data_IF_596810452414
#
_entry.id   IF_596810452414
#
_cell.length_a   1.000
_cell.length_b   1.000
_cell.length_c   1.000
_cell.angle_alpha   90.00
_cell.angle_beta   90.00
_cell.angle_gamma   90.00
#
_symmetry.space_group_name_H-M   'P 1'
#
loop_
_entity.id
_entity.type
_entity.pdbx_description
1 polymer ?
#
# COMPACT_ATOMS: atom_id res chain seq x y z
N UNK A 1 23.61 21.66 -0.71
CA UNK A 1 23.05 20.92 0.97
C UNK A 1 22.31 19.20 1.09
N UNK A 2 23.17 18.18 -0.10
CA UNK A 2 22.53 17.12 -0.05
C UNK A 2 23.57 15.96 0.36
N UNK A 3 23.66 15.55 1.25
CA UNK A 3 24.59 14.95 1.91
C UNK A 3 24.05 14.17 3.12
N UNK A 4 22.89 14.29 4.13
CA UNK A 4 22.84 13.69 5.07
C UNK A 4 21.70 12.68 5.49
N UNK A 5 20.68 12.41 4.42
CA UNK A 5 19.87 11.50 4.35
C UNK A 5 20.21 9.54 4.13
N UNK A 6 21.04 9.88 3.58
CA UNK A 6 21.72 8.17 2.77
C UNK A 6 21.88 7.37 3.76
N UNK A 7 23.19 7.92 4.53
CA UNK A 7 23.84 7.18 5.55
C UNK A 7 22.86 6.23 6.94
N UNK A 8 21.24 6.93 6.75
CA UNK A 8 21.03 6.35 8.43
C UNK A 8 20.18 4.93 8.10
N UNK A 9 19.66 4.61 6.33
CA UNK A 9 19.48 3.38 6.84
C UNK A 9 19.71 2.06 6.64
N UNK A 10 21.20 2.31 6.54
CA UNK A 10 21.93 0.60 6.88
C UNK A 10 22.21 0.66 8.48
N UNK A 11 22.28 1.52 9.05
CA UNK A 11 22.45 1.58 10.40
C UNK A 11 20.85 1.35 11.74
N UNK A 12 20.08 1.80 10.98
CA UNK A 12 18.56 1.61 11.33
C UNK A 12 17.98 0.05 11.36
N UNK A 13 18.50 -0.19 10.35
CA UNK A 13 18.12 -1.66 10.16
C UNK A 13 19.11 -2.61 11.02
N UNK A 14 20.29 -2.25 11.70
CA UNK A 14 20.85 -2.76 12.31
C UNK A 14 20.09 -2.95 14.02
N UNK A 15 19.63 -1.58 13.94
CA UNK A 15 19.26 -1.31 15.25
C UNK A 15 17.94 -2.25 15.78
N UNK A 16 16.88 -2.05 13.84
CA UNK A 16 15.87 -3.22 14.55
C UNK A 16 16.27 -4.29 14.54
N UNK A 17 16.98 -5.32 13.82
CA UNK A 17 17.31 -6.82 14.11
C UNK A 17 17.65 -6.86 15.69
N UNK A 18 18.63 -5.62 16.44
CA UNK A 18 18.72 -6.19 17.64
C UNK A 18 17.73 -5.80 18.51
N UNK A 19 16.69 -5.06 18.19
CA UNK A 19 15.88 -4.64 18.97
C UNK A 19 14.85 -6.08 19.12
N UNK A 20 14.90 -6.78 17.73
CA UNK A 20 13.80 -8.09 17.81
C UNK A 20 14.29 -9.36 18.83
N UNK A 21 15.44 -9.33 18.83
CA UNK A 21 16.24 -10.48 19.70
C UNK A 21 16.83 -10.03 20.98
N UNK A 22 15.90 -9.02 21.22
CA UNK A 22 16.15 -8.31 22.30
C UNK A 22 15.08 -8.36 23.23
N UNK A 23 13.84 -8.24 21.93
CA UNK A 23 13.08 -8.42 22.76
C UNK A 23 12.17 -9.86 22.67
N UNK A 24 12.86 -10.90 21.77
CA UNK A 24 12.60 -12.34 21.63
C UNK A 24 13.22 -12.98 22.79
N UNK A 25 14.15 -12.68 23.22
CA UNK A 25 15.28 -13.10 24.41
C UNK A 25 14.92 -12.23 26.00
N UNK A 26 14.14 -11.50 26.07
CA UNK A 26 13.11 -10.97 27.33
C UNK A 26 11.99 -11.40 27.27
N UNK A 27 11.06 -11.49 26.11
CA UNK A 27 9.35 -12.02 26.02
C UNK A 27 9.06 -13.36 25.89
N UNK A 28 10.56 -14.29 25.31
CA UNK A 28 10.05 -15.68 24.71
C UNK A 28 9.86 -16.53 25.97
N UNK A 29 8.72 -17.45 25.95
CA UNK A 29 9.40 -18.88 27.50
C UNK A 29 10.15 -19.79 26.97
N UNK A 30 10.97 -19.87 28.31
CA UNK A 30 11.48 -20.93 28.02
C UNK A 30 12.92 -21.04 27.02
N UNK A 31 13.15 -22.33 25.99
CA UNK A 31 14.60 -22.37 25.43
C UNK A 31 14.46 -21.41 24.67
N UNK A 32 13.25 -20.86 23.71
CA UNK A 32 13.28 -20.02 22.85
C UNK A 32 14.36 -18.39 23.29
N UNK A 33 13.72 -17.74 24.47
CA UNK A 33 14.61 -17.11 25.02
C UNK A 33 16.30 -17.37 25.09
N UNK A 34 16.74 -18.19 25.89
CA UNK A 34 18.09 -18.80 25.83
C UNK A 34 18.93 -18.97 24.28
N UNK A 35 17.90 -19.52 23.29
CA UNK A 35 18.65 -19.52 21.97
C UNK A 35 18.96 -17.62 21.48
N UNK A 36 17.61 -17.14 21.55
CA UNK A 36 17.48 -15.89 20.99
C UNK A 36 18.53 -14.58 21.51
N UNK A 37 18.93 -14.80 23.11
CA UNK A 37 19.95 -14.17 23.63
C UNK A 37 21.60 -15.04 23.16
N UNK A 38 21.62 -15.90 23.00
CA UNK A 38 22.93 -16.17 21.79
C UNK A 38 22.78 -15.71 20.93
N UNK A 39 21.98 -16.21 19.79
CA UNK A 39 22.01 -15.52 19.00
C UNK A 39 22.33 -13.83 18.73
N UNK A 40 21.67 -13.12 19.76
CA UNK A 40 21.97 -11.70 20.16
C UNK A 40 23.88 -11.61 20.51
N UNK A 41 24.41 -12.43 21.13
CA UNK A 41 25.38 -12.42 21.59
C UNK A 41 26.85 -12.13 20.33
N UNK A 42 26.11 -13.78 19.61
CA UNK A 42 26.93 -13.88 18.63
C UNK A 42 26.94 -12.93 17.65
N UNK A 43 25.22 -12.18 17.17
CA UNK A 43 25.50 -11.51 16.47
C UNK A 43 26.18 -9.93 16.58
N UNK A 44 26.22 -9.36 18.17
CA UNK A 44 26.87 -8.42 18.42
C UNK A 44 28.62 -8.82 18.65
N UNK A 45 28.74 -9.57 17.70
CA UNK A 45 30.57 -10.18 17.59
C UNK A 45 31.02 -9.96 16.41
N UNK A 46 30.11 -9.24 15.50
CA UNK A 46 30.00 -9.80 14.20
C UNK A 46 30.99 -8.03 13.56
N UNK A 47 30.96 -7.35 14.26
CA UNK A 47 31.73 -5.48 13.63
C UNK A 47 31.38 -4.85 14.93
N UNK A 48 32.14 -3.73 15.17
CA UNK A 48 32.10 -2.70 15.98
C UNK A 48 30.60 -2.18 15.72
N UNK A 49 30.14 -1.81 14.64
CA UNK A 49 28.50 -1.16 13.95
C UNK A 49 27.45 -2.13 14.65
N UNK A 50 27.94 -3.33 14.43
CA UNK A 50 26.86 -4.55 14.91
C UNK A 50 26.66 -3.96 16.71
N UNK A 51 27.36 -3.83 16.97
CA UNK A 51 27.93 -3.68 18.69
C UNK A 51 27.26 -2.69 18.56
N UNK A 52 27.42 -1.27 18.41
CA UNK A 52 27.28 0.20 18.60
C UNK A 52 25.23 0.03 18.50
N UNK A 53 24.60 -0.84 17.34
CA UNK A 53 23.62 -1.25 17.34
C UNK A 53 22.60 -1.65 18.07
N UNK A 54 23.46 -3.15 18.76
CA UNK A 54 22.72 -3.60 19.50
C UNK A 54 22.87 -2.44 21.06
N UNK A 55 24.15 -1.29 21.70
CA UNK A 55 23.71 -0.57 22.69
C UNK A 55 22.24 0.35 22.38
N UNK A 56 22.42 0.84 21.29
CA UNK A 56 21.44 1.72 20.55
C UNK A 56 19.63 1.31 21.18
N UNK A 57 19.44 -0.22 20.56
CA UNK A 57 18.51 -0.66 20.71
C UNK A 57 18.35 -0.84 22.24
N UNK A 58 19.24 -1.17 22.93
CA UNK A 58 18.75 -1.88 24.41
C UNK A 58 18.89 -0.22 25.29
N UNK A 59 19.26 0.72 24.56
CA UNK A 59 18.66 2.06 25.02
C UNK A 59 17.27 2.56 25.15
N UNK A 60 17.15 2.08 23.78
CA UNK A 60 15.79 2.53 23.37
C UNK A 60 14.28 1.51 23.65
N UNK A 61 15.35 0.22 24.64
CA UNK A 61 13.85 -0.75 25.44
C UNK A 61 13.97 -0.20 26.65
N UNK A 62 15.02 0.12 27.31
CA UNK A 62 15.09 0.29 28.84
C UNK A 62 14.46 1.90 28.59
N UNK A 63 14.69 2.30 27.91
CA UNK A 63 13.65 4.08 27.60
C UNK A 63 11.86 3.25 27.97
N UNK A 64 11.64 2.54 26.41
CA UNK A 64 10.10 1.90 26.78
C UNK A 64 9.85 1.26 28.34
N UNK A 65 10.64 0.72 28.74
CA UNK A 65 10.40 0.38 29.99
C UNK A 65 10.41 1.00 31.46
N UNK A 66 10.98 2.21 31.25
CA UNK A 66 11.11 2.71 32.28
C UNK A 66 9.95 4.38 32.15
N UNK A 67 9.36 4.55 30.83
CA UNK A 67 8.47 4.77 30.36
C UNK A 67 7.11 4.02 31.58
N UNK A 68 6.97 2.93 30.82
CA UNK A 68 6.01 2.12 31.79
C UNK A 68 5.84 1.72 33.06
N UNK A 69 7.28 2.15 33.84
CA UNK A 69 7.20 1.96 35.34
C UNK A 69 6.52 3.22 35.49
N UNK A 70 6.77 4.52 34.97
CA UNK A 70 6.01 5.95 35.30
C UNK A 70 4.97 5.86 35.29
N UNK A 71 4.36 5.22 34.22
CA UNK A 71 2.87 4.68 34.23
C UNK A 71 2.13 4.09 35.13
N UNK A 72 3.02 3.15 35.98
CA UNK A 72 2.67 2.45 37.25
C UNK A 72 2.88 3.43 38.56
N UNK A 73 3.57 4.14 38.62
CA UNK A 73 3.90 5.09 39.79
C UNK A 73 2.70 5.94 39.80
N UNK A 74 2.12 6.54 38.37
CA UNK A 74 1.40 7.15 38.44
C UNK A 74 -0.20 6.78 38.83
N UNK A 75 -0.61 5.06 38.60
CA UNK A 75 -1.54 4.43 39.09
C UNK A 75 -1.57 3.76 40.65
N UNK A 76 -0.50 4.11 40.92
CA UNK A 76 -0.29 3.47 42.47
C UNK A 76 -0.23 4.92 43.26
N UNK A 77 -0.70 5.80 43.27
CA UNK A 77 -1.11 6.40 44.14
C UNK A 77 -1.78 5.75 45.43
N UNK A 78 -1.71 6.01 46.45
CA UNK A 78 -2.57 5.57 47.47
C UNK A 78 -3.70 6.26 47.83
N UNK A 79 -4.99 6.31 47.44
CA UNK A 79 -5.98 7.20 47.67
C UNK A 79 -6.64 6.36 49.16
N UNK A 80 -6.62 7.41 50.02
CA UNK A 80 -7.78 7.19 51.43
C UNK A 80 -8.15 6.07 51.87
N UNK A 81 -7.37 6.47 53.42
CA UNK A 81 -7.64 6.03 54.63
C UNK A 81 -9.23 6.31 54.64
N UNK A 82 -10.06 4.67 54.67
CA UNK A 82 -11.27 4.50 55.51
C UNK A 82 -11.24 3.35 56.49
N UNK A 83 -11.18 3.85 57.56
CA UNK A 83 -11.40 3.10 59.04
C UNK A 83 -11.63 1.88 59.40
N UNK A 84 -11.14 0.89 59.84
CA UNK A 84 -11.20 -0.23 60.30
C UNK A 84 -12.02 -0.18 61.29
N UNK A 85 -13.05 -0.93 61.69
CA UNK A 85 -13.21 -1.73 63.08
C UNK A 85 -13.68 -3.15 62.67
N UNK A 86 -13.58 -3.99 62.79
CA UNK A 86 -14.44 -5.29 63.41
C UNK A 86 -13.76 -6.96 62.70
N UNK A 87 -13.37 -7.58 63.90
CA UNK A 87 -13.42 -8.94 63.85
C UNK A 87 -12.21 -9.80 63.34
N UNK A 88 -11.74 -9.86 64.62
CA UNK A 88 -10.66 -11.36 64.11
C UNK A 88 -11.41 -12.46 63.75
N UNK A 89 -10.69 -12.92 62.49
CA UNK A 89 -11.50 -14.34 62.21
C UNK A 89 -10.25 -15.12 61.63
N UNK A 90 -9.67 -16.12 61.86
CA UNK A 90 -8.59 -16.77 61.60
C UNK A 90 -8.58 -17.13 59.60
N UNK A 91 -7.44 -16.28 59.86
CA UNK A 91 -6.99 -16.36 58.14
C UNK A 91 -6.21 -17.85 57.97
N UNK A 92 -7.10 -18.51 56.89
CA UNK A 92 -6.62 -19.59 56.78
C UNK A 92 -5.19 -19.25 55.60
N UNK A 93 -4.16 -19.97 55.48
CA UNK A 93 -2.71 -19.45 54.55
C UNK A 93 -3.43 -19.54 53.02
N UNK A 94 -4.12 -20.70 53.35
CA UNK A 94 -4.82 -20.91 51.84
C UNK A 94 -5.15 -20.05 50.81
N UNK A 95 -5.96 -18.94 51.56
CA UNK A 95 -6.79 -17.97 51.16
C UNK A 95 -5.95 -17.11 50.38
N UNK A 96 -4.49 -16.63 50.86
CA UNK A 96 -3.81 -15.82 50.24
C UNK A 96 -3.00 -16.09 49.29
N UNK A 97 -2.31 -17.34 49.06
CA UNK A 97 -1.62 -17.94 48.29
C UNK A 97 -2.53 -17.91 46.96
N UNK A 98 -3.57 -18.35 46.66
CA UNK A 98 -4.36 -18.13 45.75
C UNK A 98 -4.58 -16.75 45.45
N UNK A 99 -4.88 -15.48 46.16
CA UNK A 99 -4.88 -14.91 45.80
C UNK A 99 -3.67 -13.87 44.93
N UNK A 100 -2.63 -14.01 45.49
CA UNK A 100 -1.33 -13.94 44.84
C UNK A 100 -1.19 -14.86 43.51
N UNK A 101 -1.51 -15.81 43.27
CA UNK A 101 -1.39 -16.69 41.99
C UNK A 101 -2.01 -16.15 41.04
N UNK A 102 -3.63 -15.05 41.45
CA UNK A 102 -4.63 -15.15 40.60
C UNK A 102 -4.04 -13.41 39.97
N UNK A 103 -3.29 -12.94 41.21
CA UNK A 103 -2.67 -11.33 40.65
C UNK A 103 -1.70 -11.63 39.82
N UNK A 104 -0.72 -12.63 40.00
CA UNK A 104 0.39 -12.63 39.16
C UNK A 104 0.14 -13.48 37.89
N UNK A 105 -0.81 -13.93 37.46
CA UNK A 105 -1.93 -14.44 36.55
C UNK A 105 -2.06 -13.72 35.91
N UNK A 106 -3.06 -12.25 36.23
CA UNK A 106 -3.87 -11.26 35.90
C UNK A 106 -2.54 -10.46 35.74
N UNK A 107 -1.23 -9.86 35.90
CA UNK A 107 -0.13 -9.35 35.66
C UNK A 107 0.65 -9.50 34.68
N UNK A 108 0.53 -10.81 34.48
CA UNK A 108 1.32 -11.71 33.28
C UNK A 108 0.21 -11.97 32.36
N UNK A 109 -1.03 -11.96 32.32
CA UNK A 109 -1.90 -11.29 31.35
C UNK A 109 -2.28 -9.94 31.24
N UNK A 110 -1.82 -8.97 31.72
CA UNK A 110 -1.92 -7.70 31.45
C UNK A 110 -0.59 -7.53 30.78
N UNK A 111 0.81 -7.84 31.62
CA UNK A 111 1.95 -7.41 30.40
C UNK A 111 2.13 -7.84 29.12
N UNK A 112 1.39 -9.30 28.95
CA UNK A 112 1.25 -9.52 27.72
C UNK A 112 0.34 -9.06 27.21
N UNK A 113 -0.71 -8.27 27.35
CA UNK A 113 -1.64 -7.65 26.33
C UNK A 113 -1.01 -6.46 26.33
N UNK A 114 -0.31 -5.67 26.59
CA UNK A 114 0.70 -4.29 26.39
C UNK A 114 1.25 -4.23 26.33
N UNK A 115 2.28 -5.45 26.15
CA UNK A 115 3.57 -5.56 25.34
C UNK A 115 3.14 -5.68 23.62
N UNK A 116 2.75 -7.34 23.37
CA UNK A 116 1.38 -7.52 22.64
C UNK A 116 0.76 -6.37 21.44
N UNK A 117 0.29 -5.75 22.09
CA UNK A 117 0.07 -3.92 21.56
C UNK A 117 0.89 -3.35 21.20
N UNK A 118 1.95 -2.98 22.03
CA UNK A 118 3.14 -2.45 21.55
C UNK A 118 4.05 -2.51 20.30
N UNK A 119 3.83 -4.19 20.09
CA UNK A 119 4.33 -4.53 19.36
C UNK A 119 3.87 -4.52 18.15
N UNK A 120 2.61 -5.13 17.67
CA UNK A 120 1.30 -4.28 16.62
C UNK A 120 1.50 -3.19 16.04
N UNK A 121 1.41 -2.37 17.27
CA UNK A 121 1.78 -1.13 17.08
C UNK A 121 2.80 -0.34 16.56
N UNK A 122 4.08 -1.23 16.54
CA UNK A 122 5.52 -0.74 16.25
C UNK A 122 5.29 -1.61 14.67
N UNK A 123 4.84 -2.30 14.54
CA UNK A 123 4.48 -2.72 13.54
C UNK A 123 3.50 -2.29 12.03
N UNK A 124 2.40 -1.50 12.98
CA UNK A 124 1.63 -0.65 11.87
C UNK A 124 2.18 1.04 11.70
N UNK A 125 3.24 1.10 12.58
CA UNK A 125 4.02 2.36 12.26
C UNK A 125 4.32 2.78 10.65
N UNK A 126 4.39 3.60 9.69
CA UNK A 126 4.40 3.60 8.42
C UNK A 126 6.31 3.92 8.68
N UNK A 127 6.85 3.19 8.28
CA UNK A 127 8.36 3.71 7.00
C UNK A 127 8.26 4.73 7.08
N UNK A 128 7.51 4.77 5.50
CA UNK A 128 7.83 5.77 4.10
C UNK A 128 6.50 6.27 4.02
N UNK A 129 5.83 7.43 4.13
CA UNK A 129 5.09 8.13 2.93
C UNK A 129 5.32 8.80 2.10
N UNK A 130 5.09 9.01 0.90
CA UNK A 130 4.71 9.57 -0.51
C UNK A 130 3.87 9.72 -1.26
N UNK A 131 3.64 10.68 -1.60
CA UNK A 131 2.51 11.18 -2.65
C UNK A 131 3.35 11.68 -4.44
N UNK A 132 2.91 10.84 -5.00
CA UNK A 132 3.02 11.21 -6.30
C UNK A 132 1.83 11.54 -7.25
N UNK A 133 2.07 12.75 -8.04
CA UNK A 133 1.13 13.46 -9.15
C UNK A 133 1.43 13.66 -9.93
N UNK A 134 1.02 13.49 -11.16
CA UNK A 134 1.16 14.01 -12.56
C UNK A 134 0.39 14.51 -13.27
N UNK A 135 0.23 15.69 -14.19
CA UNK A 135 -0.36 16.92 -14.36
C UNK A 135 -0.65 16.58 -15.79
N UNK A 136 -1.60 17.65 -16.86
CA UNK A 136 -1.84 17.18 -17.99
C UNK A 136 -0.50 16.89 -19.07
N UNK A 137 -0.28 15.77 -19.87
CA UNK A 137 0.38 15.46 -20.43
C UNK A 137 1.87 15.24 -19.48
N UNK A 138 2.06 15.05 -18.80
CA UNK A 138 3.18 14.42 -17.52
C UNK A 138 3.46 13.18 -17.39
N UNK A 139 4.14 11.96 -17.43
CA UNK A 139 4.60 11.10 -17.14
C UNK A 139 5.84 11.12 -16.07
N UNK A 140 5.65 10.38 -15.26
CA UNK A 140 6.32 10.06 -14.08
C UNK A 140 7.37 8.93 -13.95
N UNK A 141 8.26 8.29 -13.55
CA UNK A 141 8.55 6.77 -12.95
C UNK A 141 9.14 6.93 -11.88
N UNK A 142 8.97 5.93 -11.06
CA UNK A 142 9.10 6.17 -9.75
C UNK A 142 9.86 4.73 -9.36
N UNK A 143 10.98 4.59 -8.58
CA UNK A 143 11.49 3.64 -8.15
C UNK A 143 11.22 3.73 -6.70
N UNK A 144 10.49 3.22 -5.58
CA UNK A 144 10.71 2.86 -4.33
C UNK A 144 11.62 2.26 -3.29
N UNK A 145 11.44 2.81 -2.30
CA UNK A 145 12.45 2.30 -1.33
C UNK A 145 11.67 1.30 -0.98
N UNK A 146 11.24 0.10 -0.91
CA UNK A 146 10.81 -1.70 -0.86
C UNK A 146 11.67 -2.96 -1.22
N UNK A 147 12.76 -1.97 -1.76
CA UNK A 147 14.17 -3.08 -2.16
C UNK A 147 14.59 -3.40 -1.00
N UNK A 148 14.59 -5.21 -1.26
CA UNK A 148 15.71 -5.94 -0.07
C UNK A 148 16.70 -6.88 -0.68
N UNK A 149 17.95 -6.37 0.13
CA UNK A 149 19.01 -7.43 -0.22
C UNK A 149 19.52 -7.28 -1.98
N UNK A 150 20.05 -6.48 -2.12
CA UNK A 150 19.90 -6.03 -3.38
C UNK A 150 18.99 -6.50 -4.86
N UNK A 151 17.83 -6.62 -4.25
CA UNK A 151 16.87 -6.75 -5.09
C UNK A 151 16.49 -5.04 -5.14
N UNK A 152 16.55 -4.76 -7.01
CA UNK A 152 15.75 -3.31 -6.41
C UNK A 152 14.01 -3.10 -6.47
N UNK A 153 14.16 -1.81 -5.94
CA UNK A 153 12.22 -2.12 -5.50
C UNK A 153 11.61 -1.66 -6.34
N UNK A 154 10.47 -1.79 -6.26
CA UNK A 154 8.83 -1.50 -6.99
C UNK A 154 9.00 -0.33 -7.70
N UNK A 155 8.90 -0.28 -9.14
CA UNK A 155 8.97 0.73 -10.31
C UNK A 155 7.13 0.93 -10.76
N UNK A 156 7.42 2.25 -10.49
CA UNK A 156 5.70 2.61 -10.71
C UNK A 156 5.77 3.42 -11.92
N UNK A 157 5.30 3.10 -12.58
CA UNK A 157 5.38 4.24 -14.30
C UNK A 157 3.45 5.34 -13.86
N UNK A 158 3.63 5.92 -14.11
CA UNK A 158 2.64 7.27 -13.92
C UNK A 158 2.03 7.54 -14.91
N UNK A 159 1.26 6.93 -15.78
CA UNK A 159 0.61 8.09 -16.51
C UNK A 159 0.29 9.70 -16.60
N UNK A 160 -0.25 10.49 -17.56
CA UNK A 160 -0.50 11.69 -17.06
C UNK A 160 -2.21 12.35 -16.31
N UNK A 161 -2.39 13.19 -15.21
CA UNK A 161 -3.73 13.09 -14.29
C UNK A 161 -3.52 11.95 -13.61
N UNK A 162 -2.63 11.29 -13.05
CA UNK A 162 -2.60 10.46 -12.17
C UNK A 162 -2.34 10.74 -10.61
N UNK A 163 -3.08 9.91 -9.57
CA UNK A 163 -2.25 10.24 -8.41
C UNK A 163 -2.14 9.23 -7.25
N UNK A 164 -1.48 9.01 -6.83
CA UNK A 164 -1.13 8.25 -6.22
C UNK A 164 -0.39 8.04 -4.85
N UNK A 165 -0.53 7.98 -3.62
CA UNK A 165 0.07 7.88 -2.08
C UNK A 165 0.25 6.64 -2.09
N UNK A 166 1.79 6.31 -1.73
CA UNK A 166 2.36 5.04 -1.37
C UNK A 166 2.65 5.49 0.12
N UNK A 167 2.60 4.10 0.68
CA UNK A 167 2.93 3.84 2.05
C UNK A 167 3.16 2.65 2.40
N UNK A 168 4.82 2.72 3.26
CA UNK A 168 5.31 1.12 3.12
C UNK A 168 5.60 1.28 4.83
N UNK A 169 5.16 -0.22 5.34
CA UNK A 169 5.06 -0.51 6.56
C UNK A 169 5.98 -1.46 6.43
N UNK A 170 6.37 -2.11 7.69
CA UNK A 170 7.47 -3.24 7.90
C UNK A 170 6.90 -4.52 7.49
N UNK A 171 5.34 -4.90 7.51
CA UNK A 171 5.20 -5.92 6.93
C UNK A 171 4.12 -6.11 5.87
N UNK A 172 3.90 -4.87 5.63
CA UNK A 172 3.07 -4.50 4.25
C UNK A 172 3.57 -3.30 3.39
N UNK A 173 2.83 -3.46 2.17
CA UNK A 173 2.90 -2.12 1.10
C UNK A 173 1.64 -1.48 0.60
N UNK A 174 1.18 -0.54 0.94
CA UNK A 174 -0.02 0.09 0.77
C UNK A 174 0.45 1.35 -0.62
N UNK A 175 -0.49 1.28 -1.63
CA UNK A 175 -0.45 2.72 -2.62
C UNK A 175 -1.75 2.33 -2.62
N UNK A 176 -2.36 4.04 -2.14
CA UNK A 176 -4.09 4.39 -2.57
C UNK A 176 -3.48 5.30 -3.93
N UNK A 177 -4.65 4.61 -4.75
CA UNK A 177 -4.95 5.24 -6.40
C UNK A 177 -6.19 6.14 -6.10
N UNK A 178 -6.31 7.18 -5.71
CA UNK A 178 -7.26 8.04 -6.33
C UNK A 178 -7.72 7.99 -7.67
N UNK A 179 -6.98 8.07 -8.40
CA UNK A 179 -7.30 8.31 -10.03
C UNK A 179 -5.78 8.21 -11.28
N UNK A 180 -6.65 7.83 -12.26
CA UNK A 180 -5.68 7.79 -13.36
C UNK A 180 -5.23 6.38 -13.83
N UNK A 181 -3.96 6.37 -14.41
CA UNK A 181 -3.21 4.69 -15.05
C UNK A 181 -1.45 4.70 -14.65
N UNK A 182 -1.95 3.84 -14.25
CA UNK A 182 -0.59 3.22 -13.54
C UNK A 182 0.14 2.00 -13.75
N UNK A 183 1.37 1.91 -14.43
CA UNK A 183 2.08 0.25 -14.43
C UNK A 183 2.87 0.47 -13.03
N UNK A 184 2.48 -0.97 -12.47
CA UNK A 184 3.04 -1.56 -12.07
C UNK A 184 4.32 -2.51 -12.01
N UNK A 185 5.58 -2.53 -11.35
CA UNK A 185 6.14 -3.74 -11.95
C UNK A 185 7.13 -3.86 -10.10
N UNK A 186 6.17 -4.93 -9.36
CA UNK A 186 5.99 -5.14 -7.96
C UNK A 186 7.48 -5.65 -7.77
N UNK A 187 8.37 -5.58 -7.02
CA UNK A 187 9.90 -6.42 -6.47
C UNK A 187 9.09 -7.35 -5.56
N UNK A 188 9.42 -8.58 -5.54
CA UNK A 188 9.13 -9.47 -5.58
C UNK A 188 9.58 -9.93 -3.46
N UNK A 189 8.25 -10.21 -2.56
CA UNK A 189 8.34 -10.10 -1.33
C UNK A 189 7.27 -10.66 -0.81
N UNK A 190 7.00 -11.98 -0.37
CA UNK A 190 6.19 -12.57 -0.28
C UNK A 190 5.83 -12.55 1.59
N UNK A 191 6.75 -11.89 2.47
CA UNK A 191 6.64 -11.29 3.63
C UNK A 191 5.92 -9.90 3.98
N UNK A 192 5.78 -9.03 2.59
CA UNK A 192 5.83 -7.82 2.37
C UNK A 192 4.16 -7.71 0.91
N UNK A 193 3.24 -8.37 0.98
CA UNK A 193 2.61 -8.13 0.02
C UNK A 193 2.22 -6.56 -0.22
N UNK A 194 2.02 -6.20 -1.73
CA UNK A 194 1.09 -4.94 -2.08
C UNK A 194 0.27 -4.77 -2.35
N UNK A 195 -0.28 -3.41 -1.56
CA UNK A 195 -1.95 -4.03 -1.96
C UNK A 195 -1.97 -2.61 -2.81
N UNK A 196 -2.88 -2.29 -3.66
CA UNK A 196 -3.21 -1.51 -4.55
C UNK A 196 -4.82 -1.43 -4.27
N UNK A 197 -5.30 0.12 -3.45
CA UNK A 197 -5.91 0.31 -3.30
C UNK A 197 -6.97 1.60 -4.64
N UNK A 198 -8.29 1.12 -5.00
CA UNK A 198 -8.75 2.22 -5.50
C UNK A 198 -10.05 2.13 -5.73
N UNK A 199 -11.13 3.55 -5.95
CA UNK A 199 -12.39 3.63 -5.32
C UNK A 199 -13.11 2.31 -5.29
N UNK A 200 -12.60 1.42 -6.19
CA UNK A 200 -13.91 -0.05 -5.87
C UNK A 200 -13.31 -1.29 -6.09
N UNK A 201 -11.76 -1.26 -5.81
CA UNK A 201 -11.03 -2.76 -6.13
C UNK A 201 -10.09 -2.72 -4.74
N UNK A 202 -9.88 -3.58 -4.28
CA UNK A 202 -8.69 -3.77 -3.75
C UNK A 202 -7.50 -4.87 -4.11
N UNK A 203 -5.93 -4.57 -4.51
CA UNK A 203 -5.20 -5.37 -5.43
C UNK A 203 -4.33 -5.90 -4.78
N UNK A 204 -4.25 -7.21 -4.59
CA UNK A 204 -3.23 -7.76 -3.69
C UNK A 204 -2.02 -8.55 -4.62
N UNK A 205 -0.33 -8.24 -4.19
CA UNK A 205 0.34 -8.68 -5.55
C UNK A 205 1.45 -9.47 -4.40
N UNK A 206 2.62 -10.16 -4.72
CA UNK A 206 3.84 -10.42 -4.12
C UNK A 206 4.76 -10.40 -4.94
N UNK A 207 4.38 -9.57 -6.71
CA UNK A 207 5.88 -9.78 -7.68
C UNK A 207 5.07 -9.94 -8.88
N UNK A 208 4.78 -9.04 -9.37
CA UNK A 208 4.07 -8.69 -10.50
C UNK A 208 4.22 -7.92 -11.45
N UNK A 209 3.60 -7.24 -12.65
CA UNK A 209 3.65 -6.85 -13.52
C UNK A 209 2.66 -6.64 -13.81
N UNK A 210 1.77 -4.91 -13.87
CA UNK A 210 0.20 -5.25 -13.96
C UNK A 210 -0.19 -3.60 -14.13
N UNK A 211 -1.08 -3.01 -14.82
CA UNK A 211 -1.62 -1.98 -15.24
C UNK A 211 -2.77 -2.07 -14.69
N UNK A 212 -3.61 -0.69 -13.73
CA UNK A 212 -4.33 -0.19 -13.10
C UNK A 212 -5.01 0.97 -13.41
N UNK A 213 -5.87 1.23 -14.50
CA UNK A 213 -6.40 2.31 -15.23
C UNK A 213 -7.97 2.41 -14.46
N UNK A 214 -7.98 3.82 -13.61
CA UNK A 214 -9.28 4.59 -12.51
C UNK A 214 -9.60 5.86 -13.72
N UNK A 215 -10.11 6.32 -14.70
CA UNK A 215 -10.20 7.41 -15.34
C UNK A 215 -11.61 8.11 -14.73
N UNK A 216 -12.24 7.42 -14.43
CA UNK A 216 -14.12 7.97 -13.68
C UNK A 216 -15.31 7.09 -14.55
N UNK A 217 -14.20 6.35 -15.32
CA UNK A 217 -15.28 4.80 -15.92
C UNK A 217 -15.03 3.65 -15.15
N UNK A 218 -15.23 2.71 -15.82
CA UNK A 218 -14.73 1.28 -15.21
C UNK A 218 -13.43 1.05 -14.94
N UNK A 219 -12.98 0.48 -13.80
CA UNK A 219 -11.28 0.17 -13.20
C UNK A 219 -11.59 -0.92 -13.96
N UNK A 220 -10.28 -0.67 -15.24
CA UNK A 220 -9.55 -1.90 -15.66
C UNK A 220 -7.97 -2.45 -15.09
N UNK A 221 -7.86 -3.42 -14.72
CA UNK A 221 -6.60 -4.08 -14.40
C UNK A 221 -6.19 -4.88 -15.46
N UNK A 222 -4.97 -4.95 -15.52
CA UNK A 222 -4.37 -5.84 -16.54
C UNK A 222 -3.02 -6.63 -16.34
N UNK A 223 -3.01 -8.10 -16.67
CA UNK A 223 -1.68 -8.62 -15.72
C UNK A 223 -0.70 -8.93 -16.96
N UNK A 224 0.24 -8.49 -17.04
CA UNK A 224 1.49 -8.38 -18.20
C UNK A 224 2.30 -9.97 -17.35
N UNK A 225 2.40 -10.28 -16.45
CA UNK A 225 3.18 -11.48 -16.10
C UNK A 225 2.82 -11.39 -14.44
N UNK A 226 2.92 -12.67 -13.89
CA UNK A 226 2.64 -13.05 -12.51
C UNK A 226 1.41 -13.42 -12.12
N UNK A 227 0.93 -13.01 -10.83
CA UNK A 227 -0.94 -13.60 -10.15
C UNK A 227 -1.10 -12.41 -9.45
N UNK A 228 -2.05 -11.95 -9.95
CA UNK A 228 -2.80 -10.29 -9.22
C UNK A 228 -4.21 -11.41 -8.75
N UNK A 229 -3.91 -10.87 -7.00
CA UNK A 229 -5.41 -10.99 -6.35
C UNK A 229 -6.55 -9.77 -6.66
N UNK A 230 -7.67 -9.50 -7.18
CA UNK A 230 -8.22 -8.31 -7.11
C UNK A 230 -9.81 -8.70 -6.12
N UNK A 231 -10.05 -7.88 -5.20
CA UNK A 231 -10.82 -8.07 -4.56
C UNK A 231 -12.10 -6.84 -4.36
N UNK A 232 -13.01 -7.07 -4.76
CA UNK A 232 -14.11 -6.33 -5.38
C UNK A 232 -14.85 -4.98 -4.13
N UNK A 233 -14.16 -3.79 -3.94
CA UNK A 233 -14.82 -3.12 -2.71
C UNK A 233 -16.17 -2.83 -2.73
N UNK A 234 -16.73 -3.31 -1.39
CA UNK A 234 -18.24 -2.46 -1.16
C UNK A 234 -17.77 -1.34 -0.56
N UNK A 235 -18.76 -0.03 -0.61
CA UNK A 235 -18.01 1.07 -0.58
C UNK A 235 -17.51 2.11 0.98
N UNK A 236 -17.45 2.84 1.16
CA UNK A 236 -16.22 3.49 1.79
C UNK A 236 -16.41 3.06 3.24
N UNK A 237 -15.01 2.30 3.79
CA UNK A 237 -15.13 1.73 5.37
C UNK A 237 -13.93 0.16 5.39
N UNK A 238 -13.66 0.19 4.33
CA UNK A 238 -13.23 -0.93 4.15
C UNK A 238 -12.61 -1.95 5.53
N UNK A 239 -13.07 -2.72 6.01
CA UNK A 239 -12.62 -3.88 7.05
C UNK A 239 -13.32 -5.27 6.19
N UNK A 240 -12.54 -5.56 5.45
CA UNK A 240 -13.23 -7.25 5.59
C UNK A 240 -13.33 -7.64 3.62
N UNK A 241 -12.66 -8.25 2.53
CA UNK A 241 -12.94 -8.71 1.35
C UNK A 241 -13.93 -9.80 1.19
N UNK A 242 -15.30 -9.13 1.98
CA UNK A 242 -16.74 -10.45 2.02
C UNK A 242 -16.72 -10.54 0.54
N UNK A 243 -16.32 -9.99 -0.68
CA UNK A 243 -16.60 -10.87 -2.27
C UNK A 243 -15.33 -11.65 -2.66
N UNK A 244 -16.26 -12.49 -3.27
CA UNK A 244 -15.24 -13.47 -4.35
C UNK A 244 -14.63 -13.05 -4.37
N UNK A 245 -13.20 -13.28 -4.60
CA UNK A 245 -11.40 -12.51 -4.88
C UNK A 245 -11.59 -13.23 -5.90
N UNK A 246 -10.80 -11.90 -7.43
CA UNK A 246 -10.76 -12.75 -8.59
C UNK A 246 -9.34 -12.81 -8.44
N UNK A 247 -8.43 -14.17 -9.14
CA UNK A 247 -7.61 -14.36 -9.43
C UNK A 247 -7.17 -14.02 -11.17
N UNK A 248 -5.87 -13.12 -11.03
CA UNK A 248 -6.09 -13.14 -12.66
C UNK A 248 -4.10 -13.66 -12.80
N UNK A 249 -3.93 -13.92 -13.84
CA UNK A 249 -2.74 -14.30 -14.37
C UNK A 249 -2.39 -13.87 -15.29
N UNK A 250 -1.15 -14.07 -16.27
CA UNK A 250 -0.43 -13.44 -17.22
C UNK A 250 -1.26 -13.28 -18.57
N UNK A 251 -1.75 -12.38 -19.00
CA UNK A 251 -2.76 -12.08 -20.45
C UNK A 251 -3.65 -11.81 -19.74
N UNK A 252 -4.85 -11.99 -18.57
CA UNK A 252 -5.90 -11.17 -17.94
C UNK A 252 -5.95 -9.87 -18.26
N UNK A 253 -7.37 -9.64 -18.39
CA UNK A 253 -7.77 -8.17 -18.14
C UNK A 253 -8.99 -8.43 -17.35
N UNK A 254 -9.30 -7.74 -16.26
CA UNK A 254 -10.74 -7.63 -15.81
C UNK A 254 -11.36 -5.95 -15.72
N UNK A 255 -12.41 -5.65 -15.73
CA UNK A 255 -13.07 -4.34 -15.99
C UNK A 255 -13.85 -4.66 -14.57
N UNK A 256 -13.98 -3.57 -13.84
CA UNK A 256 -14.53 -3.32 -12.57
C UNK A 256 -15.31 -2.09 -12.76
N UNK A 257 -17.25 -2.35 -12.58
CA UNK A 257 -17.94 -1.59 -13.10
C UNK A 257 -19.61 -1.13 -11.73
N UNK A 258 -19.93 -0.19 -11.62
CA UNK A 258 -21.05 -0.11 -10.27
C UNK A 258 -20.54 -1.12 -8.86
N UNK A 259 -19.32 -1.04 -8.86
CA UNK A 259 -19.08 -2.11 -7.54
C UNK A 259 -18.93 -3.73 -7.70
N UNK A 260 -18.50 -4.36 -9.13
CA UNK A 260 -18.89 -5.60 -9.80
C UNK A 260 -17.86 -5.57 -10.50
N UNK A 261 -17.58 -6.93 -10.66
CA UNK A 261 -16.25 -7.75 -11.56
C UNK A 261 -17.00 -8.08 -13.11
N UNK A 262 -16.71 -7.56 -14.06
CA UNK A 262 -16.61 -7.99 -15.11
C UNK A 262 -16.49 -9.28 -15.73
N UNK A 263 -16.46 -10.16 -16.58
CA UNK A 263 -15.79 -11.04 -16.90
C UNK A 263 -13.75 -11.28 -17.22
N UNK A 264 -13.46 -12.06 -17.04
CA UNK A 264 -12.34 -12.31 -17.30
C UNK A 264 -12.19 -12.13 -18.16
N UNK A 265 -11.35 -11.66 -19.24
CA UNK A 265 -11.19 -11.90 -20.50
C UNK A 265 -9.19 -11.80 -20.91
N UNK A 266 -8.61 -12.75 -21.86
CA UNK A 266 -7.78 -12.56 -21.95
C UNK A 266 -7.78 -11.66 -23.08
N UNK A 267 -6.23 -10.64 -23.27
CA UNK A 267 -5.98 -9.46 -23.93
C UNK A 267 -4.59 -9.27 -24.08
N UNK A 268 -4.20 -8.39 -24.89
CA UNK A 268 -3.12 -7.68 -25.13
C UNK A 268 -3.09 -7.17 -24.07
N UNK A 269 -2.33 -7.60 -22.90
CA UNK A 269 -1.93 -6.32 -21.41
C UNK A 269 -1.27 -5.35 -21.80
N UNK A 270 -0.12 -5.88 -22.71
CA UNK A 270 0.91 -4.48 -23.05
C UNK A 270 0.42 -3.49 -23.99
N UNK A 271 -0.69 -3.27 -24.19
CA UNK A 271 -1.61 -2.57 -24.76
C UNK A 271 -2.16 -1.68 -23.85
N UNK A 272 -2.40 -2.13 -23.01
CA UNK A 272 -2.72 -0.75 -21.69
C UNK A 272 -0.98 -0.09 -21.21
N UNK A 273 -0.12 -0.17 -21.29
CA UNK A 273 0.80 -0.21 -20.65
C UNK A 273 1.83 0.86 -22.06
N UNK A 274 1.52 0.34 -23.39
CA UNK A 274 1.60 1.22 -24.43
C UNK A 274 1.66 2.75 -24.28
N UNK A 275 1.15 3.34 -23.91
CA UNK A 275 1.45 4.97 -23.51
C UNK A 275 2.79 5.50 -22.84
N UNK A 276 3.61 3.85 -22.11
CA UNK A 276 5.00 4.49 -21.86
C UNK A 276 5.69 4.69 -23.50
N UNK A 277 5.31 3.76 -24.37
CA UNK A 277 5.83 3.98 -25.85
C UNK A 277 5.49 5.02 -26.38
N UNK A 278 4.45 5.67 -25.88
CA UNK A 278 3.87 7.16 -26.98
C UNK A 278 3.02 6.63 -27.30
N UNK A 279 2.01 5.02 -27.23
CA UNK A 279 0.92 5.10 -27.73
C UNK A 279 -0.44 4.79 -27.34
N UNK A 280 -1.80 4.99 -27.31
CA UNK A 280 -2.58 4.82 -27.30
C UNK A 280 -3.41 3.58 -28.00
N UNK A 281 -3.85 2.62 -27.14
CA UNK A 281 -4.42 1.30 -28.12
C UNK A 281 -5.60 1.43 -27.58
N UNK A 282 -6.65 1.44 -28.47
CA UNK A 282 -8.15 1.38 -28.24
C UNK A 282 -8.78 -0.15 -28.60
N UNK A 283 -9.33 -0.65 -28.17
CA UNK A 283 -10.02 -2.08 -28.92
C UNK A 283 -11.45 -2.29 -28.32
N UNK A 284 -12.07 -1.55 -29.19
CA UNK A 284 -13.31 -1.82 -29.04
C UNK A 284 -14.23 -0.87 -28.15
N UNK A 285 -13.16 0.21 -27.93
CA UNK A 285 -13.23 1.25 -26.47
C UNK A 285 -14.55 2.02 -27.21
N UNK A 286 -15.47 2.34 -25.83
CA UNK A 286 -16.45 3.81 -25.98
C UNK A 286 -15.58 5.12 -26.18
N UNK A 287 -15.72 5.70 -27.06
CA UNK A 287 -15.47 6.76 -27.64
C UNK A 287 -15.34 8.16 -26.31
N UNK A 288 -15.86 7.80 -25.49
CA UNK A 288 -16.12 8.88 -23.90
C UNK A 288 -14.99 8.39 -23.33
N UNK A 289 -14.48 7.03 -23.15
CA UNK A 289 -13.42 6.39 -22.57
C UNK A 289 -12.22 7.01 -23.06
N UNK A 290 -11.96 6.94 -24.50
CA UNK A 290 -10.40 6.75 -25.23
C UNK A 290 -10.53 8.07 -25.04
N UNK A 291 -11.50 9.60 -25.52
CA UNK A 291 -11.28 10.75 -25.49
C UNK A 291 -10.69 10.77 -23.50
N UNK A 292 -11.01 10.60 -22.90
CA UNK A 292 -10.40 10.75 -21.21
C UNK A 292 -9.53 10.87 -21.57
N UNK A 293 -8.53 9.34 -22.10
CA UNK A 293 -7.38 9.27 -22.14
C UNK A 293 -6.61 10.42 -23.03
N UNK A 294 -7.44 9.93 -24.44
CA UNK A 294 -6.55 11.24 -24.98
C UNK A 294 -6.19 12.67 -24.52
N UNK A 295 -7.12 12.98 -23.78
CA UNK A 295 -7.08 14.76 -23.25
C UNK A 295 -6.96 14.46 -22.00
N UNK A 296 -5.92 13.62 -21.60
CA UNK A 296 -4.83 13.06 -20.36
C UNK A 296 -3.60 13.64 -21.25
N UNK A 297 -3.05 13.84 -22.31
CA UNK A 297 -2.26 13.91 -23.11
C UNK A 297 -2.39 16.32 -23.34
N UNK A 298 -3.29 15.80 -23.22
CA UNK A 298 -3.81 17.41 -23.81
C UNK A 298 -4.26 18.40 -23.17
N UNK A 299 -3.46 20.14 -23.40
CA UNK A 299 -3.82 21.14 -22.84
C UNK A 299 -5.00 21.59 -23.46
N UNK A 300 -5.82 20.95 -24.20
CA UNK A 300 -6.70 21.65 -25.11
C UNK A 300 -8.34 20.93 -25.00
N UNK A 301 -8.99 20.70 -24.42
CA UNK A 301 -9.46 18.88 -24.71
C UNK A 301 -10.28 18.76 -26.09
N UNK A 302 -11.01 17.52 -26.25
CA UNK A 302 -11.71 16.96 -27.18
C UNK A 302 -13.05 16.98 -26.60
N UNK A 303 -14.45 17.80 -26.76
CA UNK A 303 -15.12 17.29 -26.00
C UNK A 303 -16.28 16.59 -26.85
N UNK A 304 -17.17 15.72 -26.72
CA UNK A 304 -18.38 15.08 -27.05
C UNK A 304 -19.62 15.77 -26.86
N UNK A 305 -20.24 16.06 -27.56
CA UNK A 305 -21.59 17.07 -27.47
C UNK A 305 -22.79 16.30 -26.63
N UNK A 306 -23.31 14.39 -27.40
CA UNK A 306 -23.50 13.94 -26.52
C UNK A 306 -23.06 12.60 -26.56
N UNK A 307 -23.89 11.70 -24.91
CA UNK A 307 -23.97 10.48 -24.68
C UNK A 307 -24.00 9.45 -25.77
N UNK A 308 -24.96 9.64 -27.44
CA UNK A 308 -24.44 8.91 -28.12
C UNK A 308 -22.83 8.91 -29.37
N UNK A 309 -22.70 10.01 -29.17
CA UNK A 309 -21.05 9.90 -29.30
C UNK A 309 -19.74 9.29 -28.52
N UNK A 310 -20.40 9.30 -27.23
CA UNK A 310 -19.57 8.72 -25.99
C UNK A 310 -19.13 7.31 -26.03
N UNK A 311 -20.94 7.24 -26.80
CA UNK A 311 -21.23 5.30 -26.72
C UNK A 311 -20.70 4.82 -28.18
N UNK A 312 -19.93 5.43 -28.94
CA UNK A 312 -19.41 5.07 -29.95
C UNK A 312 -18.08 4.22 -29.57
N UNK A 313 -18.24 3.39 -30.56
CA UNK A 313 -17.08 2.30 -30.40
C UNK A 313 -15.53 2.81 -31.18
N UNK A 314 -14.17 2.83 -30.53
CA UNK A 314 -13.26 3.01 -31.34
C UNK A 314 -12.23 2.30 -30.81
N UNK A 315 -11.43 1.61 -32.34
CA UNK A 315 -10.30 0.53 -32.53
C UNK A 315 -9.50 1.42 -33.64
N UNK A 316 -8.11 1.16 -32.86
CA UNK A 316 -7.11 1.61 -33.13
C UNK A 316 -5.80 1.95 -32.46
N UNK A 317 -5.00 2.11 -32.92
CA UNK A 317 -3.82 2.91 -32.14
C UNK A 317 -2.98 3.93 -32.53
N UNK A 318 -3.14 5.21 -31.66
CA UNK A 318 -2.41 6.33 -31.95
C UNK A 318 -1.39 7.00 -31.25
N UNK A 319 -0.48 7.95 -31.65
CA UNK A 319 0.54 8.37 -31.06
C UNK A 319 -0.19 9.21 -30.04
N UNK A 320 0.41 8.99 -28.45
CA UNK A 320 -0.18 10.31 -27.71
C UNK A 320 0.26 12.06 -27.96
N UNK A 321 1.45 12.08 -28.84
CA UNK A 321 1.67 13.40 -29.50
C UNK A 321 0.85 13.91 -30.95
N UNK A 322 0.24 13.40 -31.33
CA UNK A 322 -0.23 12.77 -32.89
C UNK A 322 -2.00 12.98 -32.66
N UNK A 323 -2.37 13.93 -32.07
CA UNK A 323 -3.52 14.24 -32.19
C UNK A 323 -4.82 15.33 -32.55
N UNK A 324 -3.43 15.59 -33.66
CA UNK A 324 -4.02 16.08 -34.68
C UNK A 324 -4.24 14.75 -35.75
N UNK A 325 -3.48 14.04 -35.91
CA UNK A 325 -4.40 12.49 -36.70
C UNK A 325 -5.09 12.07 -36.08
N UNK A 326 -5.48 12.11 -35.35
CA UNK A 326 -6.70 11.37 -34.49
C UNK A 326 -7.59 11.97 -34.85
N UNK A 327 -8.05 13.75 -34.82
CA UNK A 327 -8.73 14.30 -35.62
C UNK A 327 -9.11 14.35 -36.53
N UNK A 328 -8.17 13.91 -37.53
CA UNK A 328 -8.45 13.89 -39.09
C UNK A 328 -9.27 12.29 -38.81
N UNK A 329 -8.89 11.40 -38.53
CA UNK A 329 -9.05 9.80 -38.41
C UNK A 329 -10.58 9.67 -38.06
N UNK A 330 -11.37 10.21 -37.03
CA UNK A 330 -12.05 9.99 -36.38
C UNK A 330 -13.61 10.08 -37.26
N UNK A 331 -13.63 11.44 -37.98
CA UNK A 331 -14.99 11.43 -39.35
C UNK A 331 -14.74 10.19 -40.06
N UNK A 332 -13.92 9.54 -40.50
CA UNK A 332 -13.93 8.52 -41.24
C UNK A 332 -13.79 7.16 -40.85
N UNK A 333 -13.56 7.04 -39.46
CA UNK A 333 -14.30 6.13 -38.77
C UNK A 333 -15.14 6.01 -38.22
N UNK A 334 -15.72 6.87 -38.15
CA UNK A 334 -17.26 7.48 -36.95
C UNK A 334 -18.37 7.94 -38.09
N UNK A 335 -19.46 8.18 -37.37
CA UNK A 335 -20.38 8.86 -38.43
C UNK A 335 -20.56 10.52 -37.22
N UNK A 336 -19.47 11.32 -37.39
CA UNK A 336 -19.63 12.55 -37.09
C UNK A 336 -18.74 13.33 -37.28
N UNK A 337 -18.46 14.66 -36.80
CA UNK A 337 -18.06 15.87 -37.52
C UNK A 337 -16.97 16.21 -36.76
N UNK A 338 -15.96 17.31 -36.56
CA UNK A 338 -15.02 17.62 -35.89
C UNK A 338 -15.08 19.04 -35.88
N UNK A 339 -15.53 19.83 -35.08
CA UNK A 339 -15.44 21.71 -35.33
C UNK A 339 -14.86 22.30 -34.29
N UNK A 340 -13.62 22.67 -34.56
CA UNK A 340 -13.09 23.66 -33.45
C UNK A 340 -13.78 24.69 -32.82
N UNK A 341 -13.62 24.90 -31.50
CA UNK A 341 -13.72 25.99 -30.52
C UNK A 341 -12.90 27.36 -30.67
N UNK A 342 -13.82 28.91 -29.68
CA UNK A 342 -12.84 29.62 -29.95
C UNK A 342 -11.69 29.57 -28.77
N UNK A 343 -12.08 28.71 -27.71
CA UNK A 343 -11.30 28.47 -26.60
C UNK A 343 -9.93 27.53 -26.91
N UNK A 344 -9.79 27.09 -28.55
CA UNK A 344 -9.04 26.13 -28.49
C UNK A 344 -9.26 24.74 -28.54
N UNK A 345 -10.66 24.66 -27.54
CA UNK A 345 -10.95 23.11 -27.81
C UNK A 345 -11.72 22.54 -28.44
N UNK A 346 -12.12 21.59 -29.14
CA UNK A 346 -12.38 21.02 -30.15
C UNK A 346 -14.07 19.50 -29.99
N UNK A 347 -14.47 20.32 -30.16
CA UNK A 347 -15.85 19.67 -30.17
C UNK A 347 -16.45 18.33 -31.52
N UNK A 348 -16.86 17.34 -30.70
CA UNK A 348 -17.15 15.89 -31.57
C UNK A 348 -18.82 15.93 -32.07
N UNK A 349 -19.23 16.57 -33.40
CA UNK A 349 -20.60 16.78 -33.19
C UNK A 349 -21.26 15.47 -34.11
N UNK A 350 -22.45 14.99 -33.56
CA UNK A 350 -23.24 13.96 -34.39
C UNK A 350 -23.29 14.79 -36.11
N UNK A 351 -23.02 13.40 -36.72
CA UNK A 351 -23.53 13.30 -38.33
C UNK A 351 -24.83 13.58 -38.54
#
# INVERSE_FOLDING_TARGET
MNGIVAASAPRERLIERALALIVEGEMAPGEAAGSARLALHQWRGKSAEHAAAVQEARQRWDALGGMANGLRAHFEEPGGTLMAHAGAAAKSPHRQQRRKILLSVAALLGTGLVAGRGVQWYWQQPVSLATYRTATAQMLKVTLADGIRGVPGSRLDLAPQSSVEVTLYRNRRLVDMARGEVRFEVAPDKDRPLHVQTRAAVIEVVGTAFTVRDRGGPITIGVEHGHVRVGVAPHPGFAGTEGAAIDLYAGDRVEIADGQAGRVQQADTAALSAWRDGWLVFENTPLGDALAAVNSYRTRPIVSDSPRIDAMRLSGRFRVNDSEGLMAALPTILPLTVAPRPDGSVALLAR
#
